data_IF_007032870965
#
_entry.id   IF_007032870965
#
_cell.length_a   1.000
_cell.length_b   1.000
_cell.length_c   1.000
_cell.angle_alpha   90.00
_cell.angle_beta   90.00
_cell.angle_gamma   90.00
#
_symmetry.space_group_name_H-M   'P 1'
#
loop_
_entity.id
_entity.type
_entity.pdbx_description
1 polymer ?
#
# COMPACT_ATOMS: atom_id res chain seq x y z
N UNK A 1 8.53 10.34 -11.72
CA UNK A 1 8.41 9.12 -12.59
C UNK A 1 7.38 8.08 -11.54
N UNK A 2 6.48 7.76 -12.03
CA UNK A 2 5.11 6.80 -11.12
C UNK A 2 5.29 5.32 -11.86
N UNK A 3 6.29 4.56 -11.53
CA UNK A 3 5.90 2.93 -12.01
C UNK A 3 5.18 2.70 -11.27
N UNK A 4 3.98 1.54 -12.18
CA UNK A 4 3.20 0.58 -11.74
C UNK A 4 3.57 -0.88 -12.18
N UNK A 5 4.01 -1.73 -11.39
CA UNK A 5 3.79 -2.99 -11.43
C UNK A 5 2.74 -3.89 -11.26
N UNK A 6 2.08 -4.88 -12.02
CA UNK A 6 1.40 -5.95 -12.02
C UNK A 6 1.97 -7.02 -10.82
N UNK A 7 1.68 -6.94 -10.13
CA UNK A 7 1.61 -8.67 -8.94
C UNK A 7 1.59 -9.85 -9.06
N UNK A 8 1.78 -10.87 -9.26
CA UNK A 8 0.87 -12.26 -8.95
C UNK A 8 1.54 -12.94 -7.59
N UNK A 9 0.28 -13.76 -7.23
CA UNK A 9 0.60 -14.69 -6.12
C UNK A 9 0.59 -13.88 -5.08
N UNK A 10 0.24 -12.11 -4.73
CA UNK A 10 -0.16 -11.63 -3.76
C UNK A 10 -1.58 -11.64 -3.24
N UNK A 11 -2.28 -12.02 -2.19
CA UNK A 11 -3.03 -11.46 -1.46
C UNK A 11 -3.47 -10.20 -0.93
N UNK A 12 -4.47 -9.46 -1.75
CA UNK A 12 -4.37 -8.00 -1.95
C UNK A 12 -5.77 -7.71 -1.19
N UNK A 13 -5.70 -6.27 -0.37
CA UNK A 13 -6.92 -6.10 0.62
C UNK A 13 -8.05 -6.04 0.12
N UNK A 14 -8.35 -5.79 -1.35
CA UNK A 14 -9.16 -5.81 -2.27
C UNK A 14 -10.08 -6.68 -1.77
N UNK A 15 -9.27 -8.32 -2.36
CA UNK A 15 -9.95 -9.61 -2.59
C UNK A 15 -10.34 -9.90 -0.90
N UNK A 16 -9.87 -9.31 -0.05
CA UNK A 16 -10.23 -9.64 1.21
C UNK A 16 -11.82 -8.83 1.44
N UNK A 17 -11.54 -7.46 1.46
CA UNK A 17 -12.73 -7.13 1.48
C UNK A 17 -14.03 -7.17 0.71
N UNK A 18 -14.15 -7.71 0.21
CA UNK A 18 -15.30 -8.63 -1.10
C UNK A 18 -15.65 -9.46 -0.28
N UNK A 19 -14.98 -10.23 0.44
CA UNK A 19 -15.78 -11.36 0.96
C UNK A 19 -15.98 -10.82 2.56
N UNK A 20 -17.52 -11.38 2.50
CA UNK A 20 -18.46 -10.90 3.52
C UNK A 20 -17.48 -11.43 4.99
N UNK A 21 -17.34 -12.49 4.89
CA UNK A 21 -16.70 -13.28 5.91
C UNK A 21 -15.39 -12.53 6.00
N UNK A 22 -13.98 -12.98 5.81
CA UNK A 22 -12.96 -11.61 5.84
C UNK A 22 -12.90 -10.56 6.39
N UNK A 23 -14.01 -9.76 5.60
CA UNK A 23 -14.46 -8.37 6.23
C UNK A 23 -15.33 -8.19 7.52
N UNK A 24 -15.90 -9.06 8.25
CA UNK A 24 -16.51 -9.37 9.32
C UNK A 24 -15.04 -9.70 10.09
N UNK A 25 -14.62 -10.97 9.81
CA UNK A 25 -12.97 -10.64 10.69
C UNK A 25 -12.15 -10.17 10.77
N UNK A 26 -11.57 -9.12 9.50
CA UNK A 26 -11.38 -7.69 9.70
C UNK A 26 -11.64 -7.15 10.40
N UNK A 27 -13.04 -6.26 11.20
CA UNK A 27 -13.59 -5.99 11.81
C UNK A 27 -13.38 -6.02 13.39
N UNK A 28 -13.51 -7.21 12.81
CA UNK A 28 -13.64 -7.81 14.96
C UNK A 28 -12.05 -8.07 15.22
N UNK A 29 -10.95 -8.24 14.24
CA UNK A 29 -9.56 -8.09 14.56
C UNK A 29 -8.86 -7.10 15.08
N UNK A 30 -9.97 -5.73 14.07
CA UNK A 30 -9.17 -4.55 14.72
C UNK A 30 -9.76 -4.04 15.97
N UNK A 31 -11.04 -4.55 15.98
CA UNK A 31 -11.56 -4.23 17.37
C UNK A 31 -11.36 -4.56 18.51
N UNK A 32 -10.94 -5.77 18.27
CA UNK A 32 -9.72 -6.37 20.02
C UNK A 32 -8.29 -6.42 19.91
N UNK A 33 -7.70 -6.41 18.61
CA UNK A 33 -6.08 -6.13 18.81
C UNK A 33 -5.69 -5.01 18.17
N UNK A 34 -6.54 -3.98 17.12
CA UNK A 34 -6.43 -2.78 16.52
C UNK A 34 -5.43 -2.71 16.07
N UNK A 35 -4.97 -4.17 15.65
CA UNK A 35 -4.18 -4.43 13.88
C UNK A 35 -5.04 -4.88 12.57
N UNK A 36 -4.06 -5.50 12.19
CA UNK A 36 -4.79 -5.95 10.97
C UNK A 36 -4.97 -4.97 9.48
N UNK A 37 -5.64 -5.08 8.67
CA UNK A 37 -6.04 -4.39 6.98
C UNK A 37 -6.52 -3.05 7.96
N UNK A 38 -7.12 -3.08 8.12
CA UNK A 38 -8.13 -2.14 9.17
C UNK A 38 -7.27 -0.65 9.85
N UNK A 39 -5.93 -1.10 10.16
CA UNK A 39 -4.89 -0.06 10.80
C UNK A 39 -3.64 0.03 10.23
N UNK A 40 -3.63 -0.10 8.95
CA UNK A 40 -2.82 0.07 7.83
C UNK A 40 -2.67 1.05 7.28
N UNK A 41 -1.45 1.89 6.75
CA UNK A 41 -1.48 2.77 6.42
C UNK A 41 -1.58 3.37 5.30
N UNK A 42 -1.80 4.03 4.59
CA UNK A 42 -2.10 4.04 2.51
C UNK A 42 -0.78 4.27 2.26
N UNK A 43 0.33 4.52 2.88
CA UNK A 43 1.86 4.81 2.19
C UNK A 43 2.46 3.70 3.29
N UNK A 44 2.83 2.14 2.53
CA UNK A 44 3.61 1.17 3.20
C UNK A 44 4.84 1.38 3.61
N UNK A 45 5.71 1.81 2.22
CA UNK A 45 6.82 2.08 2.17
C UNK A 45 7.13 3.51 1.99
N UNK A 46 8.09 4.24 2.76
CA UNK A 46 8.50 5.49 1.94
C UNK A 46 10.21 4.76 2.05
N UNK A 47 10.91 5.66 1.20
CA UNK A 47 12.43 5.85 1.12
C UNK A 47 13.02 7.18 0.43
N UNK A 48 14.15 7.01 1.49
CA UNK A 48 15.17 8.71 0.72
C UNK A 48 16.38 8.19 0.35
N UNK A 49 16.55 7.97 -1.33
CA UNK A 49 17.33 8.06 -1.54
C UNK A 49 18.58 9.14 -2.09
N UNK A 50 20.00 8.86 -2.34
CA UNK A 50 20.82 9.94 -2.87
C UNK A 50 21.56 9.78 -4.80
N UNK A 51 20.57 10.40 -5.50
CA UNK A 51 20.88 10.39 -6.68
C UNK A 51 22.21 10.53 -7.30
N UNK A 52 23.23 10.60 -6.49
CA UNK A 52 24.57 10.97 -6.82
C UNK A 52 25.25 10.91 -5.38
N UNK A 53 26.36 10.09 -5.32
CA UNK A 53 27.19 9.71 -4.27
C UNK A 53 28.01 11.03 -3.38
N UNK A 54 27.74 11.90 -4.09
CA UNK A 54 28.36 13.21 -3.34
C UNK A 54 27.46 14.41 -2.51
N UNK A 55 26.05 13.67 -2.58
CA UNK A 55 25.13 14.61 -2.05
C UNK A 55 25.43 14.38 -0.59
N UNK A 56 25.39 15.57 0.28
CA UNK A 56 25.66 15.21 1.81
C UNK A 56 24.12 14.32 2.10
N UNK A 57 23.20 14.88 1.75
CA UNK A 57 21.40 14.23 2.42
C UNK A 57 20.73 14.25 0.97
N UNK A 58 20.15 13.23 1.32
CA UNK A 58 19.11 12.47 0.19
C UNK A 58 18.16 13.94 -0.62
N UNK A 59 18.08 13.74 -2.05
CA UNK A 59 17.73 14.67 -2.83
C UNK A 59 16.23 13.60 -3.04
N UNK A 60 15.83 12.21 -3.50
CA UNK A 60 14.91 11.74 -3.98
C UNK A 60 14.25 11.18 -2.76
N UNK A 61 12.74 11.28 -3.00
CA UNK A 61 11.55 10.67 -2.11
C UNK A 61 11.13 9.81 -2.67
N UNK A 62 10.71 8.14 -2.74
CA UNK A 62 10.13 7.20 -3.16
C UNK A 62 9.17 6.62 -2.25
N UNK A 63 7.49 7.03 -2.99
CA UNK A 63 6.77 6.21 -1.92
C UNK A 63 6.24 5.06 -2.83
N UNK A 64 6.19 3.92 -2.09
CA UNK A 64 5.35 2.45 -2.82
C UNK A 64 3.99 2.39 -1.97
N UNK A 65 3.05 2.47 -2.87
CA UNK A 65 1.31 2.37 -2.06
C UNK A 65 0.87 1.11 -3.03
N UNK A 66 0.13 0.35 -2.61
CA UNK A 66 -0.87 -0.90 -3.19
C UNK A 66 -1.56 0.13 -3.72
N UNK A 67 -2.07 -0.15 -4.80
CA UNK A 67 -3.17 0.62 -5.46
C UNK A 67 -3.99 -0.34 -6.52
N UNK A 68 -5.31 0.00 -6.26
CA UNK A 68 -6.34 -0.85 -7.17
C UNK A 68 -6.92 0.30 -7.91
N UNK A 69 -6.66 0.05 -9.00
CA UNK A 69 -7.21 1.09 -10.43
C UNK A 69 -7.01 0.28 -11.86
N UNK A 70 -7.99 0.45 -12.43
CA UNK A 70 -8.26 -0.33 -13.77
C UNK A 70 -7.50 0.78 -15.05
N UNK A 71 -7.10 2.33 -14.64
CA UNK A 71 -6.60 2.75 -15.41
C UNK A 71 -6.06 4.02 -14.33
N UNK A 72 -4.67 4.76 -14.46
CA UNK A 72 -4.40 6.03 -14.08
C UNK A 72 -5.05 6.48 -14.49
N UNK A 73 -5.92 7.88 -13.68
CA UNK A 73 -6.40 9.31 -13.89
C UNK A 73 -7.93 8.87 -13.93
N UNK A 74 -8.31 7.73 -14.05
CA UNK A 74 -9.87 7.71 -13.68
C UNK A 74 -10.12 7.80 -12.46
N UNK A 75 -11.19 8.25 -11.56
CA UNK A 75 -11.51 8.28 -10.31
C UNK A 75 -11.55 7.19 -9.71
N UNK A 76 -11.23 7.14 -8.69
CA UNK A 76 -11.01 5.89 -7.64
C UNK A 76 -12.10 5.43 -6.96
#
# INVERSE_FOLDING_TARGET
IRTVFKIANASTLNQRYHNLFSRAAMGVEYAIRRTGPLSMAPSQLGIFARSHPRLETPDLEYHVQPLSTDRLGEPL
#
